data_IF_045573019456
#
_entry.id   IF_045573019456
#
_cell.length_a   1.000
_cell.length_b   1.000
_cell.length_c   1.000
_cell.angle_alpha   90.00
_cell.angle_beta   90.00
_cell.angle_gamma   90.00
#
_symmetry.space_group_name_H-M   'P 1'
#
loop_
_entity.id
_entity.type
_entity.pdbx_description
1 polymer ?
#
# COMPACT_ATOMS: atom_id res chain seq x y z
N UNK A 1 8.61 -20.75 -12.31
CA UNK A 1 8.58 -19.55 -11.12
C UNK A 1 10.18 -18.65 -11.95
N UNK A 2 10.16 -17.08 -11.55
CA UNK A 2 10.83 -16.54 -11.55
C UNK A 2 12.19 -17.04 -10.45
N UNK A 3 13.39 -17.27 -10.20
CA UNK A 3 14.20 -16.97 -9.12
C UNK A 3 15.23 -16.05 -9.17
N UNK A 4 14.72 -15.15 -8.34
CA UNK A 4 15.41 -13.84 -7.81
C UNK A 4 16.75 -13.41 -7.21
N UNK A 5 17.94 -13.41 -7.96
CA UNK A 5 18.80 -13.25 -7.53
C UNK A 5 19.42 -11.95 -6.84
N UNK A 6 20.98 -11.96 -6.67
CA UNK A 6 21.19 -10.22 -6.07
C UNK A 6 21.49 -9.31 -7.36
N UNK A 7 21.50 -9.68 -8.79
CA UNK A 7 21.38 -8.53 -9.95
C UNK A 7 19.52 -8.10 -9.79
N UNK A 8 18.73 -9.27 -9.71
CA UNK A 8 17.14 -8.45 -9.77
C UNK A 8 16.96 -7.87 -8.59
N UNK A 9 17.40 -8.31 -7.42
CA UNK A 9 17.27 -7.44 -5.99
C UNK A 9 17.96 -6.11 -6.49
N UNK A 10 18.50 -5.77 -6.84
CA UNK A 10 19.63 -4.62 -6.96
C UNK A 10 18.67 -3.83 -8.30
N UNK A 11 18.89 -4.06 -9.08
CA UNK A 11 17.59 -3.37 -10.29
C UNK A 11 16.10 -3.18 -9.00
N UNK A 12 16.06 -4.14 -8.28
CA UNK A 12 14.51 -3.52 -8.13
C UNK A 12 14.77 -2.43 -6.84
N UNK A 13 16.06 -2.38 -6.11
CA UNK A 13 16.39 -1.25 -5.11
C UNK A 13 16.84 0.22 -6.22
N UNK A 14 17.48 0.02 -7.56
CA UNK A 14 17.60 1.17 -8.40
C UNK A 14 16.32 1.36 -8.71
N UNK A 15 15.44 0.73 -9.24
CA UNK A 15 13.51 1.14 -9.29
C UNK A 15 13.04 1.94 -8.37
N UNK A 16 13.28 1.19 -7.03
CA UNK A 16 12.42 2.09 -5.98
C UNK A 16 13.26 2.93 -5.71
N UNK A 17 14.36 3.50 -5.43
CA UNK A 17 15.04 4.71 -5.66
C UNK A 17 14.82 6.05 -6.40
N UNK A 18 14.86 5.19 -7.68
CA UNK A 18 14.31 6.25 -8.55
C UNK A 18 12.70 6.96 -8.91
N UNK A 19 11.90 6.17 -8.13
CA UNK A 19 10.78 6.41 -8.04
C UNK A 19 10.13 6.94 -7.40
N UNK A 20 11.11 7.09 -5.81
CA UNK A 20 10.61 7.65 -4.82
C UNK A 20 10.70 9.17 -4.87
N UNK A 21 11.77 9.84 -5.81
CA UNK A 21 11.57 11.28 -5.40
C UNK A 21 9.82 11.75 -6.03
N UNK A 22 9.27 11.05 -7.54
CA UNK A 22 8.16 11.66 -7.49
C UNK A 22 6.89 11.17 -6.86
N UNK A 23 7.28 9.93 -6.21
CA UNK A 23 6.14 9.58 -5.12
C UNK A 23 5.86 10.51 -4.21
N UNK A 24 6.68 11.03 -3.73
CA UNK A 24 6.79 11.63 -2.07
C UNK A 24 6.67 13.02 -2.51
N UNK A 25 6.71 13.55 -3.65
CA UNK A 25 6.28 15.11 -4.34
C UNK A 25 5.10 14.92 -4.45
N UNK A 26 3.95 13.79 -4.32
CA UNK A 26 2.86 14.00 -4.19
C UNK A 26 1.73 14.47 -3.29
N UNK A 27 0.72 15.16 -3.22
CA UNK A 27 0.17 15.84 -2.31
C UNK A 27 -0.31 14.48 -1.48
N UNK A 28 -0.75 14.92 0.03
CA UNK A 28 -1.35 13.49 0.67
C UNK A 28 -2.87 12.96 -0.45
N UNK A 29 -3.49 14.47 -1.24
CA UNK A 29 -4.65 14.18 -1.47
C UNK A 29 -4.30 12.55 -2.90
N UNK A 30 -3.22 13.48 -3.45
CA UNK A 30 -3.14 12.62 -4.74
C UNK A 30 -2.70 11.25 -4.97
N UNK A 31 -2.07 10.42 -3.31
CA UNK A 31 -1.59 9.28 -2.93
C UNK A 31 -3.05 8.63 -2.20
N UNK A 32 -3.63 9.42 -1.78
CA UNK A 32 -5.19 9.12 -1.12
C UNK A 32 -6.24 8.35 -2.71
N UNK A 33 -5.69 9.25 -3.20
CA UNK A 33 -6.87 8.60 -4.91
C UNK A 33 -6.54 7.93 -5.35
N UNK A 34 -4.76 7.41 -5.54
CA UNK A 34 -4.31 6.53 -6.02
C UNK A 34 -4.33 5.12 -5.22
N UNK A 35 -4.49 5.26 -4.19
CA UNK A 35 -4.91 4.03 -3.05
C UNK A 35 -6.05 3.53 -3.36
N UNK A 36 -7.22 4.80 -2.84
CA UNK A 36 -8.79 4.59 -3.35
C UNK A 36 -8.97 3.88 -4.68
N UNK A 37 -8.27 4.73 -5.76
CA UNK A 37 -8.47 3.28 -6.93
C UNK A 37 -7.62 1.77 -7.08
N UNK A 38 -6.80 1.89 -6.38
CA UNK A 38 -6.05 0.27 -6.18
C UNK A 38 -6.86 -0.39 -5.41
N UNK A 39 -7.53 0.22 -4.31
CA UNK A 39 -8.82 -0.68 -3.16
C UNK A 39 -9.88 -1.53 -4.31
N UNK A 40 -10.84 -0.08 -5.18
CA UNK A 40 -11.66 -0.60 -5.80
C UNK A 40 -11.12 -1.58 -7.14
N UNK A 41 -10.39 -1.49 -7.32
CA UNK A 41 -9.78 -2.54 -8.52
C UNK A 41 -9.32 -3.79 -8.10
N UNK A 42 -9.15 -3.94 -6.34
CA UNK A 42 -9.04 -5.29 -5.89
C UNK A 42 -10.57 -5.46 -5.84
N UNK A 43 -11.86 -5.20 -5.22
CA UNK A 43 -12.83 -5.43 -4.53
C UNK A 43 -13.38 -5.88 -6.78
N UNK A 44 -13.19 -4.80 -7.55
CA UNK A 44 -13.58 -5.32 -9.05
C UNK A 44 -12.73 -6.46 -8.99
N UNK A 45 -11.99 -7.46 -8.60
CA UNK A 45 -11.34 -8.98 -9.33
C UNK A 45 -11.29 -9.31 -8.27
N UNK A 46 -12.29 -9.27 -6.88
CA UNK A 46 -12.01 -10.32 -5.43
C UNK A 46 -12.05 -11.52 -6.18
N UNK A 47 -13.37 -12.61 -6.82
CA UNK A 47 -13.33 -13.25 -7.10
C UNK A 47 -12.62 -14.20 -7.91
N UNK A 48 -11.64 -13.34 -8.51
CA UNK A 48 -10.35 -13.96 -9.20
C UNK A 48 -9.00 -14.28 -8.78
N UNK A 49 -8.95 -12.92 -7.64
CA UNK A 49 -8.04 -12.82 -6.44
C UNK A 49 -7.76 -14.38 -5.49
N UNK A 50 -9.42 -14.53 -5.39
CA UNK A 50 -9.66 -15.55 -4.10
C UNK A 50 -9.51 -17.01 -4.93
N UNK A 51 -9.49 -16.87 -6.19
CA UNK A 51 -9.98 -18.18 -6.86
C UNK A 51 -7.92 -18.78 -6.71
N UNK A 52 -7.19 -17.58 -6.97
CA UNK A 52 -6.09 -17.68 -7.26
C UNK A 52 -5.54 -17.93 -6.08
N UNK A 53 -5.54 -17.01 -5.03
CA UNK A 53 -5.31 -17.61 -3.59
C UNK A 53 -5.81 -19.13 -2.51
N UNK A 54 -7.12 -19.69 -3.50
CA UNK A 54 -7.62 -20.94 -3.54
C UNK A 54 -6.51 -21.85 -4.06
N UNK A 55 -6.14 -21.53 -5.34
CA UNK A 55 -5.42 -22.74 -6.13
C UNK A 55 -3.92 -22.78 -5.59
N UNK A 56 -3.32 -21.52 -5.07
CA UNK A 56 -2.01 -21.88 -4.27
C UNK A 56 -1.66 -22.31 -3.12
N UNK A 57 -2.70 -22.22 -2.38
CA UNK A 57 -2.58 -22.01 -0.79
C UNK A 57 -3.94 -23.31 -0.39
N UNK A 58 -4.45 -23.52 -1.04
CA UNK A 58 -5.74 -24.37 -0.69
C UNK A 58 -6.77 -24.02 0.42
N UNK A 59 -6.57 -22.75 0.99
CA UNK A 59 -7.87 -22.43 1.15
C UNK A 59 -9.13 -22.32 0.85
N UNK A 60 -10.58 -22.43 1.72
CA UNK A 60 -11.91 -22.34 0.71
C UNK A 60 -12.00 -21.08 -0.07
N UNK A 61 -13.09 -20.69 -1.20
CA UNK A 61 -13.34 -19.93 -1.80
C UNK A 61 -14.01 -18.48 -0.74
N UNK A 62 -14.57 -18.84 0.50
CA UNK A 62 -15.16 -18.21 0.97
C UNK A 62 -14.16 -17.39 2.15
N UNK A 63 -13.37 -18.20 2.29
CA UNK A 63 -12.15 -18.01 3.17
C UNK A 63 -11.14 -16.75 2.52
N UNK A 64 -10.79 -17.04 1.51
CA UNK A 64 -9.87 -16.30 0.55
C UNK A 64 -10.64 -15.33 0.13
N UNK A 65 -12.41 -15.17 -0.21
CA UNK A 65 -12.91 -13.52 -0.40
C UNK A 65 -12.71 -12.58 0.47
N UNK A 66 -13.24 -13.26 1.65
CA UNK A 66 -12.57 -12.72 2.96
C UNK A 66 -11.34 -12.04 3.44
N UNK A 67 -10.43 -12.67 3.03
CA UNK A 67 -9.25 -12.30 3.19
C UNK A 67 -8.84 -11.08 2.00
N UNK A 68 -9.36 -11.12 0.70
CA UNK A 68 -8.96 -10.19 -0.22
C UNK A 68 -10.16 -8.93 0.14
N UNK A 69 -11.17 -9.40 0.92
CA UNK A 69 -11.66 -8.39 0.95
C UNK A 69 -10.73 -7.84 2.68
N UNK A 70 -10.83 -8.19 3.26
CA UNK A 70 -9.73 -7.83 4.53
C UNK A 70 -8.50 -7.19 3.98
N UNK A 71 -7.73 -7.79 3.01
CA UNK A 71 -6.82 -6.91 2.64
C UNK A 71 -7.14 -5.33 2.15
N UNK A 72 -7.94 -5.65 1.27
CA UNK A 72 -8.52 -4.11 0.90
C UNK A 72 -8.94 -3.12 1.63
N UNK A 73 -9.13 -3.64 2.37
CA UNK A 73 -9.96 -2.56 3.71
C UNK A 73 -8.96 -1.61 4.36
N UNK A 74 -7.64 -2.85 4.24
CA UNK A 74 -6.75 -2.01 5.12
C UNK A 74 -5.81 -0.93 4.07
N UNK A 75 -5.52 -1.25 2.58
CA UNK A 75 -5.38 -0.49 1.72
C UNK A 75 -6.68 1.12 1.46
N UNK A 76 -7.54 1.30 1.74
CA UNK A 76 -8.58 1.98 1.97
C UNK A 76 -8.22 2.63 3.22
N UNK A 77 -8.26 2.07 4.37
CA UNK A 77 -7.79 3.01 5.67
C UNK A 77 -6.34 3.57 5.82
N UNK A 78 -5.12 3.22 5.17
CA UNK A 78 -4.16 3.93 4.94
C UNK A 78 -4.17 4.77 3.66
N UNK A 79 -5.27 4.87 2.71
CA UNK A 79 -5.55 5.81 1.72
C UNK A 79 -6.37 7.09 2.55
N UNK A 80 -6.92 7.15 3.67
CA UNK A 80 -7.68 8.04 4.29
C UNK A 80 -6.69 8.38 5.17
N UNK A 81 -5.94 7.83 6.14
CA UNK A 81 -4.84 8.32 6.76
C UNK A 81 -3.75 8.77 5.98
N UNK A 82 -3.44 8.98 4.93
CA UNK A 82 -2.04 9.65 4.33
C UNK A 82 -2.81 10.97 4.37
N UNK A 83 -4.17 11.43 4.39
CA UNK A 83 -4.44 12.76 4.84
C UNK A 83 -4.11 13.56 5.82
N UNK A 84 -4.06 12.61 7.30
CA UNK A 84 -4.15 12.76 8.47
C UNK A 84 -2.73 12.99 9.42
N UNK A 85 -1.34 12.96 8.15
CA UNK A 85 -0.17 12.74 8.93
C UNK A 85 0.26 14.08 9.29
N UNK A 86 -0.05 14.64 11.03
CA UNK A 86 -0.13 15.77 11.43
C UNK A 86 0.86 15.85 12.10
N UNK A 87 1.34 17.14 11.66
CA UNK A 87 2.99 17.61 12.53
C UNK A 87 2.46 18.39 14.05
N UNK A 88 3.31 17.92 14.92
CA UNK A 88 3.29 18.82 16.29
C UNK A 88 3.86 20.17 16.67
N UNK A 89 3.19 21.21 17.20
CA UNK A 89 3.56 22.41 17.32
C UNK A 89 4.10 22.83 18.90
N UNK A 90 5.24 22.62 18.79
CA UNK A 90 5.88 22.20 20.29
C UNK A 90 6.15 23.78 21.01
N UNK A 91 5.09 24.47 21.87
CA UNK A 91 5.90 25.76 22.35
C UNK A 91 6.95 25.48 23.38
N UNK A 92 8.45 25.76 23.14
CA UNK A 92 9.40 26.00 23.56
C UNK A 92 9.61 27.15 24.75
N UNK A 93 9.76 27.68 25.68
CA UNK A 93 9.28 29.11 26.27
C UNK A 93 11.28 29.11 26.12
N UNK A 94 12.11 29.40 25.73
CA UNK A 94 13.28 29.36 25.37
C UNK A 94 13.76 30.85 25.35
N UNK A 95 13.18 31.34 26.83
CA UNK A 95 13.67 33.00 27.24
C UNK A 95 14.05 32.68 28.75
N UNK A 96 14.31 32.05 29.45
CA UNK A 96 14.24 31.73 30.82
C UNK A 96 15.64 31.15 31.17
N UNK A 97 16.80 31.03 30.63
CA UNK A 97 18.20 30.81 31.21
C UNK A 97 18.85 31.86 30.50
#
# INVERSE_FOLDING_TARGET
>A
MANAGTTETERAIDAAVKAFPVWRAKTAKERSEVLCRWYQLILDNESWLARLMTAEQGKPMKEAEGEVEYAASLIQWFAEQAKRANGEINCTRSDLI
#
